data_IF_346454222994
#
_entry.id   IF_346454222994
#
_cell.length_a   1.000
_cell.length_b   1.000
_cell.length_c   1.000
_cell.angle_alpha   90.00
_cell.angle_beta   90.00
_cell.angle_gamma   90.00
#
_symmetry.space_group_name_H-M   'P 1'
#
loop_
_entity.id
_entity.type
_entity.pdbx_description
1 polymer ?
#
# COMPACT_ATOMS: atom_id res chain seq x y z
N UNK A 1 -1.16 -28.51 -4.47
CA UNK A 1 -1.29 -27.68 -4.52
C UNK A 1 -0.76 -27.34 -3.99
N UNK A 2 -0.31 -27.03 -3.45
CA UNK A 2 -0.17 -26.32 -3.16
C UNK A 2 0.63 -25.52 -2.20
N UNK A 3 1.12 -25.98 -2.54
CA UNK A 3 1.15 -25.10 -2.07
C UNK A 3 1.28 -24.33 -1.27
N UNK A 4 0.89 -24.24 -0.55
CA UNK A 4 0.34 -23.47 0.13
C UNK A 4 1.75 -22.95 0.93
N UNK A 5 2.94 -23.42 0.10
CA UNK A 5 3.52 -21.89 1.17
C UNK A 5 3.24 -20.84 0.88
N UNK A 6 3.45 -20.24 2.32
CA UNK A 6 4.00 -18.98 2.50
C UNK A 6 4.81 -18.80 1.43
N UNK A 7 4.78 -17.08 1.01
CA UNK A 7 5.85 -16.69 -0.24
C UNK A 7 6.63 -15.92 0.81
N UNK A 8 8.35 -15.96 0.29
CA UNK A 8 8.75 -15.75 1.01
C UNK A 8 8.69 -14.42 1.62
N UNK A 9 9.17 -13.69 2.87
CA UNK A 9 9.18 -12.45 3.65
C UNK A 9 9.75 -11.34 2.21
N UNK A 10 9.22 -10.37 1.90
CA UNK A 10 9.31 -9.29 0.81
C UNK A 10 9.10 -9.99 -0.60
N UNK A 11 8.58 -10.85 -0.67
CA UNK A 11 7.84 -10.95 -1.92
C UNK A 11 6.83 -10.49 -2.27
N UNK A 12 6.82 -10.08 -3.92
CA UNK A 12 5.35 -9.60 -4.44
C UNK A 12 4.61 -10.29 -4.88
N UNK A 13 3.18 -10.32 -4.49
CA UNK A 13 2.30 -11.25 -5.32
C UNK A 13 1.34 -10.55 -5.55
N UNK A 14 0.76 -10.78 -6.83
CA UNK A 14 0.21 -9.94 -7.68
C UNK A 14 -0.97 -10.72 -8.37
N UNK A 15 -2.54 -10.65 -7.84
CA UNK A 15 -3.44 -11.58 -8.49
C UNK A 15 -4.74 -10.25 -9.15
N UNK A 16 -5.51 -10.92 -9.86
CA UNK A 16 -6.51 -10.01 -9.88
C UNK A 16 -6.49 -8.56 -9.25
N UNK A 17 -6.89 -8.24 -8.42
CA UNK A 17 -6.82 -7.17 -7.53
C UNK A 17 -6.64 -7.03 -6.13
N UNK A 18 -5.52 -7.79 -5.72
CA UNK A 18 -4.81 -8.17 -4.64
C UNK A 18 -3.40 -7.94 -4.87
N UNK A 19 -2.82 -7.08 -4.28
CA UNK A 19 -1.00 -6.83 -4.49
C UNK A 19 -0.75 -6.81 -2.75
N UNK A 20 0.33 -7.88 -3.28
CA UNK A 20 1.19 -8.11 -1.44
C UNK A 20 2.63 -7.64 -1.91
N UNK A 21 3.29 -7.10 -0.92
CA UNK A 21 4.57 -6.76 -0.63
C UNK A 21 4.61 -6.40 0.36
N UNK A 22 6.71 -5.91 0.45
CA UNK A 22 7.17 -5.87 2.20
C UNK A 22 7.58 -4.55 1.74
N UNK A 23 7.49 -3.36 2.52
CA UNK A 23 8.63 -1.93 2.57
C UNK A 23 8.49 -1.39 4.11
N UNK A 24 9.57 -0.92 4.33
CA UNK A 24 10.04 -0.35 5.68
C UNK A 24 8.61 0.66 5.73
N UNK A 25 8.22 1.02 6.92
CA UNK A 25 7.09 1.96 7.83
C UNK A 25 8.37 3.24 7.75
N UNK A 26 8.02 4.20 7.01
CA UNK A 26 8.27 5.45 7.10
C UNK A 26 7.51 6.66 7.90
N UNK A 27 8.36 7.46 8.64
CA UNK A 27 7.90 8.50 9.17
C UNK A 27 8.29 10.06 8.41
N UNK A 28 7.26 10.84 8.19
CA UNK A 28 7.60 12.30 7.75
C UNK A 28 7.04 12.91 8.72
N UNK A 29 8.15 13.70 9.50
CA UNK A 29 7.93 14.60 10.73
C UNK A 29 7.82 15.68 10.38
N UNK A 30 7.36 16.58 8.95
CA UNK A 30 7.31 17.48 8.51
C UNK A 30 5.98 18.31 8.91
N UNK A 31 4.76 17.46 9.18
CA UNK A 31 3.70 17.74 9.47
C UNK A 31 3.49 17.81 11.02
N UNK A 32 4.39 17.61 12.13
CA UNK A 32 4.42 17.97 13.00
C UNK A 32 5.14 17.22 14.45
N UNK A 33 5.20 17.16 15.07
CA UNK A 33 6.22 15.88 16.47
C UNK A 33 5.35 14.76 16.20
N UNK A 34 4.20 14.21 15.69
CA UNK A 34 3.59 13.43 15.60
C UNK A 34 4.17 12.31 14.71
N UNK A 35 4.60 13.36 13.68
CA UNK A 35 4.43 12.62 12.28
C UNK A 35 3.59 11.81 11.62
N UNK A 36 3.62 11.47 10.27
CA UNK A 36 3.08 10.88 9.62
C UNK A 36 3.43 9.53 8.98
N UNK A 37 3.35 8.29 9.33
CA UNK A 37 3.56 6.86 9.27
C UNK A 37 3.21 6.55 8.10
N UNK A 38 3.48 6.36 6.96
CA UNK A 38 3.37 5.76 5.26
C UNK A 38 3.92 4.67 5.39
N UNK A 39 3.99 3.97 3.83
CA UNK A 39 4.43 2.80 3.12
C UNK A 39 4.60 3.59 2.16
N UNK A 40 6.29 3.22 1.29
CA UNK A 40 6.09 3.69 -0.14
C UNK A 40 5.59 2.12 -0.78
N UNK A 41 4.75 2.43 -1.78
CA UNK A 41 4.26 0.86 -3.00
C UNK A 41 5.87 1.34 -4.28
N UNK A 42 6.63 0.14 -4.18
CA UNK A 42 7.21 0.42 -5.42
C UNK A 42 7.11 -0.92 -6.04
N UNK A 43 8.08 -0.76 -7.57
CA UNK A 43 8.30 -1.88 -8.11
C UNK A 43 6.99 -2.34 -8.87
N UNK A 44 6.59 -3.82 -8.60
CA UNK A 44 5.74 -5.17 -9.81
C UNK A 44 4.58 -4.38 -8.86
N UNK A 45 4.78 -4.10 -7.35
CA UNK A 45 3.25 -3.65 -6.80
C UNK A 45 3.05 -2.10 -7.23
N UNK A 46 3.59 -1.75 -7.63
CA UNK A 46 3.51 0.16 -8.18
C UNK A 46 2.63 -0.32 -9.49
N UNK A 47 3.24 -1.20 -10.15
CA UNK A 47 2.97 -0.78 -11.68
C UNK A 47 1.44 -1.62 -11.80
N UNK A 48 1.30 -2.55 -10.71
CA UNK A 48 -0.47 -3.03 -10.73
C UNK A 48 -1.01 -2.40 -10.09
N UNK A 49 -0.60 -1.45 -9.20
CA UNK A 49 -1.55 -0.06 -8.63
C UNK A 49 -1.80 0.80 -10.10
N UNK A 50 -0.86 1.13 -10.86
CA UNK A 50 -1.01 2.54 -11.92
C UNK A 50 -1.45 1.16 -12.89
N UNK A 51 -1.31 -0.32 -13.42
CA UNK A 51 -2.26 -1.04 -14.19
C UNK A 51 -3.71 -0.36 -13.86
N UNK A 52 -4.21 -0.87 -12.67
CA UNK A 52 -5.70 -0.91 -12.61
C UNK A 52 -6.05 0.72 -12.00
N UNK A 53 -5.37 1.74 -11.98
CA UNK A 53 -5.85 3.26 -12.08
C UNK A 53 -6.23 3.25 -13.30
N UNK A 54 -5.06 3.12 -14.28
CA UNK A 54 -5.65 3.40 -15.55
C UNK A 54 -6.91 2.50 -16.52
N UNK A 55 -6.96 1.55 -16.21
CA UNK A 55 -8.32 0.51 -16.83
C UNK A 55 -9.39 1.45 -16.22
N UNK A 56 -9.60 1.62 -14.70
CA UNK A 56 -10.68 2.51 -14.02
C UNK A 56 -10.95 3.69 -14.84
N UNK A 57 -9.87 4.04 -15.22
CA UNK A 57 -9.84 5.61 -15.51
C UNK A 57 -10.58 5.81 -16.87
N UNK A 58 -10.06 4.63 -17.60
CA UNK A 58 -10.76 4.31 -19.53
C UNK A 58 -11.94 3.82 -18.82
N UNK A 59 -12.35 3.09 -18.23
CA UNK A 59 -13.76 2.30 -18.28
C UNK A 59 -14.46 3.93 -17.60
N UNK A 60 -14.09 4.26 -16.92
CA UNK A 60 -14.92 5.06 -16.17
C UNK A 60 -15.18 6.71 -16.79
N UNK A 61 -13.99 6.09 -17.84
CA UNK A 61 -13.99 8.07 -18.22
C UNK A 61 -13.45 9.42 -17.83
N UNK A 62 -12.74 9.18 -16.25
CA UNK A 62 -12.65 9.88 -15.39
C UNK A 62 -11.77 9.68 -14.21
N UNK A 63 -10.81 10.47 -13.78
CA UNK A 63 -9.77 10.48 -13.36
C UNK A 63 -10.47 10.51 -11.51
N UNK A 64 -10.13 9.85 -10.70
CA UNK A 64 -10.47 9.98 -8.96
C UNK A 64 -9.36 11.09 -8.72
N UNK A 65 -10.19 11.72 -7.87
CA UNK A 65 -8.93 12.75 -7.28
C UNK A 65 -8.04 13.14 -8.04
N UNK A 66 -6.48 12.60 -7.49
CA UNK A 66 -5.32 13.08 -8.18
C UNK A 66 -5.07 11.94 -8.81
N UNK A 67 -5.62 11.10 -8.97
CA UNK A 67 -5.25 9.71 -9.71
C UNK A 67 -4.86 8.75 -8.76
N UNK A 68 -5.67 9.16 -7.60
CA UNK A 68 -5.48 7.87 -6.34
C UNK A 68 -6.36 6.85 -6.49
N UNK A 69 -5.89 5.55 -6.09
CA UNK A 69 -6.46 4.44 -5.92
C UNK A 69 -7.53 4.31 -4.41
N UNK A 70 -8.33 3.58 -4.13
CA UNK A 70 -9.06 3.49 -3.09
C UNK A 70 -8.72 1.92 -2.89
N UNK A 71 -8.46 1.23 -1.66
CA UNK A 71 -8.32 0.05 -0.86
C UNK A 71 -8.27 -0.09 0.24
N UNK A 72 -8.39 -1.24 0.25
CA UNK A 72 -8.88 -2.04 1.56
C UNK A 72 -7.11 -2.42 2.03
N UNK A 73 -6.72 -1.95 2.98
CA UNK A 73 -5.40 -2.30 3.55
C UNK A 73 -5.29 -3.58 4.84
N UNK A 74 -4.23 -5.11 4.72
CA UNK A 74 -4.41 -5.54 5.54
C UNK A 74 -2.87 -5.95 6.40
N UNK A 75 -2.52 -5.33 7.21
CA UNK A 75 -1.22 -5.55 8.26
C UNK A 75 -1.20 -6.22 9.25
N UNK A 76 -1.06 -7.86 8.97
CA UNK A 76 -0.98 -8.47 10.20
C UNK A 76 -2.89 -9.28 10.66
N UNK A 77 -3.03 -8.47 12.06
CA UNK A 77 -4.54 -8.76 12.20
C UNK A 77 -5.58 -7.22 11.56
N UNK A 78 -5.14 -6.12 11.19
CA UNK A 78 -5.41 -4.65 11.18
C UNK A 78 -6.05 -4.77 9.42
N UNK A 79 -7.21 -4.46 9.55
CA UNK A 79 -7.82 -3.75 8.18
C UNK A 79 -8.33 -2.69 8.01
N UNK A 80 -7.76 -1.62 7.53
CA UNK A 80 -8.47 -0.75 7.42
C UNK A 80 -8.63 -0.30 5.67
N UNK A 81 -9.90 1.13 5.21
CA UNK A 81 -9.73 1.42 4.03
C UNK A 81 -8.72 2.51 3.89
N UNK A 82 -8.27 3.04 2.99
CA UNK A 82 -7.21 4.20 2.77
C UNK A 82 -7.37 4.77 1.16
N UNK A 83 -6.72 5.87 1.04
CA UNK A 83 -6.10 5.55 -0.63
C UNK A 83 -4.66 5.33 -0.52
N UNK A 84 -4.30 5.04 -1.75
CA UNK A 84 -2.87 5.15 -1.96
C UNK A 84 -2.79 6.25 -3.45
N UNK A 85 -1.40 7.07 -3.14
CA UNK A 85 -1.65 8.30 -4.10
C UNK A 85 -0.05 8.35 -4.84
N UNK A 86 -0.21 8.63 -6.02
CA UNK A 86 0.66 8.63 -6.90
C UNK A 86 1.90 9.61 -6.38
N UNK A 87 3.24 9.07 -6.85
CA UNK A 87 4.29 10.34 -6.38
C UNK A 87 4.92 10.60 -7.46
N UNK A 88 5.86 11.91 -7.76
CA UNK A 88 5.80 12.22 -8.11
C UNK A 88 7.30 11.42 -8.81
N UNK A 89 8.06 11.10 -8.07
CA UNK A 89 9.12 10.02 -8.45
C UNK A 89 8.90 8.33 -8.90
N UNK A 90 7.66 8.09 -9.03
CA UNK A 90 7.01 6.90 -9.39
C UNK A 90 6.79 6.30 -7.72
N UNK A 91 5.83 5.32 -7.73
CA UNK A 91 5.33 4.65 -6.76
C UNK A 91 4.24 5.22 -6.40
N UNK A 92 3.53 4.60 -4.94
CA UNK A 92 2.74 5.27 -4.55
C UNK A 92 2.99 5.71 -2.85
N UNK A 93 2.09 6.04 -2.56
CA UNK A 93 2.14 6.11 -1.11
C UNK A 93 0.90 6.33 -0.44
N UNK A 94 1.69 5.17 0.76
CA UNK A 94 0.23 4.64 1.62
C UNK A 94 0.30 5.00 3.28
N UNK A 95 -0.41 5.92 3.56
CA UNK A 95 -0.98 6.48 5.02
C UNK A 95 -1.03 5.10 6.22
N UNK A 96 -0.59 5.54 6.85
CA UNK A 96 -0.76 4.27 8.15
C UNK A 96 -0.79 5.15 9.27
N UNK A 97 -1.82 4.92 9.64
CA UNK A 97 -2.29 5.62 10.65
C UNK A 97 -1.69 5.05 12.29
N UNK A 98 -1.77 5.82 13.26
CA UNK A 98 -0.83 5.37 14.43
C UNK A 98 -1.50 4.30 15.22
N UNK A 99 -2.74 4.43 14.93
CA UNK A 99 -3.82 3.39 16.00
C UNK A 99 -2.79 1.55 15.56
N UNK A 100 -3.33 2.06 13.94
CA UNK A 100 -2.08 0.79 13.14
C UNK A 100 -0.96 0.27 13.56
N UNK A 101 -0.10 1.49 13.54
CA UNK A 101 1.62 1.28 14.08
C UNK A 101 1.58 0.18 15.45
N UNK A 102 0.15 1.14 16.44
CA UNK A 102 0.17 0.41 17.73
C UNK A 102 -0.02 -0.79 17.44
N UNK A 103 -1.02 -1.03 17.01
CA UNK A 103 -1.57 -2.34 17.23
C UNK A 103 -0.69 -3.55 16.22
N UNK A 104 -0.11 -3.70 15.69
CA UNK A 104 0.88 -4.13 14.91
C UNK A 104 2.40 -4.17 15.15
N UNK A 105 2.59 -2.94 16.40
CA UNK A 105 4.22 -2.96 16.75
C UNK A 105 5.11 -2.63 15.73
N UNK A 106 4.16 -1.63 14.58
CA UNK A 106 5.38 -1.20 13.45
C UNK A 106 6.04 -0.20 14.09
N UNK A 107 7.11 -0.65 13.92
CA UNK A 107 8.72 0.84 13.84
C UNK A 107 9.32 1.11 12.40
N UNK A 108 9.80 2.50 12.86
CA UNK A 108 10.11 3.05 11.72
C UNK A 108 11.04 2.63 11.64
N UNK A 109 11.17 2.48 9.59
CA UNK A 109 12.16 1.90 9.52
C UNK A 109 12.87 0.22 9.51
N UNK A 110 10.88 -0.24 10.05
CA UNK A 110 11.35 -1.62 9.93
C UNK A 110 10.29 -2.06 9.02
N UNK A 111 10.58 -3.40 8.60
CA UNK A 111 9.47 -4.07 7.11
C UNK A 111 8.07 -4.75 7.78
N UNK A 112 7.35 -4.17 6.69
CA UNK A 112 6.04 -4.04 7.43
C UNK A 112 5.03 -5.14 5.98
N UNK A 113 5.09 -6.20 6.20
CA UNK A 113 3.76 -6.86 4.98
C UNK A 113 2.37 -6.71 5.27
N UNK A 114 2.47 -5.97 3.57
CA UNK A 114 0.91 -5.41 3.27
C UNK A 114 0.25 -6.24 2.30
N UNK A 115 -1.29 -6.08 2.58
CA UNK A 115 -1.67 -6.91 1.29
C UNK A 115 -2.75 -5.63 1.08
N UNK A 116 -3.18 -5.23 -0.16
CA UNK A 116 -3.55 -4.15 -0.69
C UNK A 116 -5.16 -4.49 -1.87
N UNK A 117 -6.34 -4.56 -1.25
CA UNK A 117 -7.38 -4.97 -2.16
C UNK A 117 -7.29 -3.83 -3.23
N UNK A 118 -7.71 -3.52 -3.79
CA UNK A 118 -7.74 -2.63 -4.93
C UNK A 118 -9.06 -2.19 -5.27
N UNK A 119 -9.58 -1.12 -5.14
CA UNK A 119 -11.28 -1.21 -5.24
C UNK A 119 -11.43 -0.64 -6.86
#
# INVERSE_FOLDING_TARGET
MQRAGADPPGAVGVSADTVRFTAPLRVWHGAGPAGIGYVLVEGEAAEAIGAHELVRRLELGQRRGFGSVKVTVRVGGSEWRTSVFPQKSGGWFLPVKKAIQRAEGLGEERPVDVELELQ
#
